data_IF_423888956519
#
_entry.id   IF_423888956519
#
_cell.length_a   1.000
_cell.length_b   1.000
_cell.length_c   1.000
_cell.angle_alpha   90.00
_cell.angle_beta   90.00
_cell.angle_gamma   90.00
#
_symmetry.space_group_name_H-M   'P 1'
#
loop_
_entity.id
_entity.type
_entity.pdbx_description
1 polymer ?
#
# COMPACT_ATOMS: atom_id res chain seq x y z
N UNK A 1 1.83 -7.05 -22.93
CA UNK A 1 2.26 -5.63 -22.38
C UNK A 1 1.66 -5.78 -20.82
N UNK A 2 2.30 -5.41 -19.72
CA UNK A 2 2.09 -5.39 -18.91
C UNK A 2 1.82 -3.72 -17.89
N UNK A 3 0.85 -3.92 -17.00
CA UNK A 3 0.04 -2.67 -16.44
C UNK A 3 0.99 -2.58 -15.54
N UNK A 4 1.29 -1.10 -15.04
CA UNK A 4 2.12 -0.68 -14.17
C UNK A 4 0.94 -0.19 -12.91
N UNK A 5 0.87 -0.69 -11.78
CA UNK A 5 0.47 0.07 -10.85
C UNK A 5 1.70 0.29 -9.20
N UNK A 6 1.19 0.88 -8.34
CA UNK A 6 2.40 1.51 -7.15
C UNK A 6 1.30 1.76 -6.38
N UNK A 7 1.48 0.90 -5.12
CA UNK A 7 1.17 1.96 -3.84
C UNK A 7 2.24 1.58 -2.47
N UNK A 8 1.71 1.16 -1.33
CA UNK A 8 2.46 1.74 -0.18
C UNK A 8 1.57 0.92 0.92
N UNK A 9 2.17 0.28 1.92
CA UNK A 9 2.39 0.13 3.20
C UNK A 9 2.64 1.10 3.93
N UNK A 10 1.46 1.40 4.01
CA UNK A 10 1.66 2.72 4.83
C UNK A 10 1.62 2.69 6.33
N UNK A 11 2.44 3.08 7.32
CA UNK A 11 3.70 2.85 8.39
C UNK A 11 3.18 3.71 9.12
N UNK A 12 2.57 3.84 10.44
CA UNK A 12 2.47 5.01 11.47
C UNK A 12 3.62 4.15 12.38
N UNK A 13 4.60 4.76 12.27
CA UNK A 13 6.08 4.47 12.91
C UNK A 13 5.75 4.51 14.21
N UNK A 14 5.09 5.25 14.98
CA UNK A 14 5.30 6.04 16.75
C UNK A 14 4.43 4.62 17.65
N UNK A 15 3.52 4.29 16.68
CA UNK A 15 1.94 3.23 17.04
C UNK A 15 2.47 1.72 16.54
N UNK A 16 3.56 1.55 15.58
CA UNK A 16 3.49 -0.17 15.00
C UNK A 16 2.35 -0.12 14.14
N UNK A 17 1.60 0.60 13.30
CA UNK A 17 0.56 0.74 12.75
C UNK A 17 0.62 0.42 11.21
N UNK A 18 -0.25 -0.68 10.72
CA UNK A 18 -0.35 -0.43 8.97
C UNK A 18 -1.54 0.01 8.71
N UNK A 19 -1.82 1.04 7.97
CA UNK A 19 -3.23 1.20 7.31
C UNK A 19 -3.59 0.57 6.35
N UNK A 20 -4.77 -0.15 6.59
CA UNK A 20 -5.59 -0.95 5.63
C UNK A 20 -6.68 -0.05 4.87
N UNK A 21 -7.26 -0.65 3.78
CA UNK A 21 -7.84 -0.17 3.15
C UNK A 21 -9.17 -1.23 3.14
N UNK A 22 -10.16 -0.89 3.65
CA UNK A 22 -11.60 -1.81 3.65
C UNK A 22 -12.31 -1.30 2.46
N UNK A 23 -12.53 -1.97 1.14
CA UNK A 23 -13.32 -1.68 0.24
C UNK A 23 -14.39 -2.42 0.48
N UNK A 24 -15.97 -1.71 0.79
CA UNK A 24 -17.27 -2.02 0.84
C UNK A 24 -17.74 -2.84 -0.32
N UNK A 25 -17.47 -2.58 -2.06
CA UNK A 25 -18.07 -3.29 -2.94
C UNK A 25 -17.41 -4.26 -2.96
N UNK A 26 -16.22 -4.65 -2.36
CA UNK A 26 -15.43 -6.26 -2.82
C UNK A 26 -15.61 -7.02 -0.86
N UNK A 27 -16.12 -6.45 -0.34
CA UNK A 27 -15.93 -6.62 1.03
C UNK A 27 -14.43 -7.10 1.13
N UNK A 28 -13.81 -6.60 1.17
CA UNK A 28 -11.98 -7.00 1.60
C UNK A 28 -11.29 -6.02 2.15
N UNK A 29 -10.30 -6.18 2.49
CA UNK A 29 -8.90 -5.57 3.13
C UNK A 29 -7.70 -5.83 2.20
N UNK A 30 -7.18 -4.58 2.12
CA UNK A 30 -6.09 -4.30 1.11
C UNK A 30 -4.96 -3.18 1.45
N UNK A 31 -4.17 -3.35 0.78
CA UNK A 31 -3.66 -1.91 0.73
C UNK A 31 -3.74 -1.16 -0.39
N UNK A 32 -3.48 0.38 -0.13
CA UNK A 32 -3.45 1.12 -1.41
C UNK A 32 -2.64 1.19 -2.29
N UNK A 33 -2.97 1.08 -3.64
CA UNK A 33 -2.44 1.17 -4.54
C UNK A 33 -3.05 1.56 -6.18
N UNK A 34 -2.83 1.66 -6.97
CA UNK A 34 -3.73 2.03 -8.38
C UNK A 34 -2.33 1.81 -9.61
N UNK A 35 -3.19 2.61 -10.74
CA UNK A 35 -2.25 2.45 -11.48
C UNK A 35 -1.63 3.85 -12.07
N UNK A 36 -0.07 3.35 -12.39
CA UNK A 36 0.05 4.71 -13.04
C UNK A 36 0.21 5.32 -14.60
N UNK A 37 -0.02 7.03 -13.76
CA UNK A 37 -0.57 7.96 -14.82
C UNK A 37 0.61 8.63 -15.79
N UNK A 38 0.26 9.00 -16.86
CA UNK A 38 1.55 9.78 -17.22
C UNK A 38 2.21 10.60 -17.21
N UNK A 39 3.32 10.39 -17.25
CA UNK A 39 4.53 11.84 -16.55
C UNK A 39 4.56 11.43 -15.09
N UNK A 40 4.13 10.31 -14.31
CA UNK A 40 4.62 10.00 -13.05
C UNK A 40 5.20 9.05 -12.76
N UNK A 41 6.20 9.24 -11.66
CA UNK A 41 6.95 7.92 -11.31
C UNK A 41 6.17 6.79 -10.70
N UNK A 42 7.14 5.67 -10.23
CA UNK A 42 6.28 4.93 -9.30
C UNK A 42 6.01 5.13 -7.93
N UNK A 43 7.17 5.89 -7.70
CA UNK A 43 6.78 6.62 -6.10
C UNK A 43 5.82 8.00 -5.92
N UNK A 44 6.02 8.85 -7.15
CA UNK A 44 4.61 9.79 -7.23
C UNK A 44 3.14 8.60 -7.19
N UNK A 45 3.17 7.98 -7.82
CA UNK A 45 1.95 6.62 -8.17
C UNK A 45 1.31 6.46 -6.91
N UNK A 46 2.45 5.96 -5.79
CA UNK A 46 2.11 5.27 -5.04
C UNK A 46 1.84 6.80 -3.49
N UNK A 47 2.56 7.35 -3.28
CA UNK A 47 1.54 8.33 -2.76
C UNK A 47 0.76 9.13 -3.24
N UNK A 48 0.32 9.45 -4.65
CA UNK A 48 -1.07 9.89 -4.62
C UNK A 48 -1.97 8.91 -4.29
N UNK A 49 -1.94 7.36 -4.62
CA UNK A 49 -2.80 6.18 -4.84
C UNK A 49 -3.34 6.46 -3.02
N UNK A 50 -2.55 6.47 -2.28
CA UNK A 50 -2.35 6.51 -1.11
C UNK A 50 -3.02 7.75 -0.22
N UNK A 51 -2.65 8.88 -0.85
CA UNK A 51 -3.84 10.28 -0.20
C UNK A 51 -4.88 10.20 -0.97
N UNK A 52 -5.51 9.50 -2.04
CA UNK A 52 -6.94 9.48 -2.57
C UNK A 52 -7.43 8.11 -1.84
N UNK A 53 -7.14 7.22 -1.60
CA UNK A 53 -7.84 6.11 -1.27
C UNK A 53 -7.69 6.09 0.59
N UNK A 54 -6.66 7.19 1.16
CA UNK A 54 -6.79 6.73 3.25
C UNK A 54 -7.04 8.29 3.33
N UNK A 55 -6.70 9.13 2.28
CA UNK A 55 -6.56 10.42 2.95
C UNK A 55 -5.67 11.06 3.49
N UNK A 56 -4.82 9.96 3.76
CA UNK A 56 -3.14 10.14 4.29
C UNK A 56 -2.22 10.83 3.43
N UNK A 57 -1.25 11.44 3.90
CA UNK A 57 0.14 11.94 3.05
C UNK A 57 0.93 11.20 3.58
N UNK A 58 2.05 10.93 3.32
CA UNK A 58 3.44 9.80 3.57
C UNK A 58 4.77 9.97 2.52
N UNK A 59 5.75 10.01 3.68
CA UNK A 59 7.10 9.96 2.71
C UNK A 59 7.45 8.50 2.79
N UNK A 60 8.34 7.83 1.43
CA UNK A 60 8.27 6.76 1.16
C UNK A 60 9.55 6.85 2.09
N UNK A 61 10.05 5.20 2.03
CA UNK A 61 11.28 4.96 2.96
C UNK A 61 12.32 4.25 2.25
N UNK A 62 13.43 5.37 1.89
CA UNK A 62 14.35 5.09 0.21
C UNK A 62 15.15 3.83 0.71
N UNK A 63 15.14 3.93 1.85
CA UNK A 63 16.33 2.61 2.16
C UNK A 63 15.74 0.96 1.83
N UNK A 64 14.42 1.33 1.90
CA UNK A 64 13.80 -0.50 1.66
C UNK A 64 13.12 -0.06 0.11
N UNK A 65 13.92 -1.00 -0.96
CA UNK A 65 13.61 -1.24 -2.53
C UNK A 65 11.88 -1.50 -2.09
N UNK A 66 11.22 -0.98 -3.12
CA UNK A 66 9.55 -1.94 -3.40
C UNK A 66 9.74 -3.34 -3.56
N UNK A 67 8.71 -3.73 -3.21
CA UNK A 67 8.21 -5.41 -3.39
C UNK A 67 7.59 -5.50 -4.27
N UNK A 68 7.96 -6.07 -5.37
CA UNK A 68 7.12 -5.93 -6.80
C UNK A 68 5.94 -7.22 -6.40
N UNK A 69 4.97 -7.47 -6.80
CA UNK A 69 4.13 -8.00 -6.84
C UNK A 69 3.33 -8.36 -8.37
N UNK A 70 3.38 -9.54 -9.19
CA UNK A 70 3.14 -9.63 -10.38
C UNK A 70 1.69 -10.81 -10.31
N UNK A 71 1.08 -10.07 -10.74
CA UNK A 71 -0.68 -10.85 -10.97
C UNK A 71 -1.03 -10.92 -12.40
N UNK A 72 -2.18 -11.76 -12.64
CA UNK A 72 -2.85 -11.39 -13.76
C UNK A 72 -4.59 -11.45 -13.09
N UNK A 73 -5.27 -10.26 -13.66
CA UNK A 73 -6.47 -10.25 -13.29
C UNK A 73 -7.39 -11.05 -14.04
N UNK A 74 -8.70 -10.94 -13.11
CA UNK A 74 -9.92 -12.21 -13.65
C UNK A 74 -10.42 -12.17 -15.17
N UNK A 75 -9.99 -10.52 -15.32
CA UNK A 75 -10.09 -10.14 -17.22
C UNK A 75 -8.65 -10.65 -17.98
N UNK A 76 -7.63 -10.92 -17.43
CA UNK A 76 -6.41 -11.64 -18.04
C UNK A 76 -5.84 -10.23 -18.13
N UNK A 77 -5.83 -9.26 -17.41
CA UNK A 77 -4.99 -8.18 -17.62
C UNK A 77 -3.37 -8.73 -16.50
N UNK A 78 -2.19 -8.39 -16.97
CA UNK A 78 -1.12 -8.75 -16.21
C UNK A 78 -0.81 -7.14 -16.01
N UNK A 79 -0.89 -7.61 -14.75
CA UNK A 79 -0.20 -6.24 -13.94
C UNK A 79 1.11 -6.42 -13.04
N UNK A 80 2.02 -5.46 -13.20
CA UNK A 80 2.94 -5.48 -12.12
C UNK A 80 2.64 -4.40 -11.01
N UNK A 81 3.00 -4.84 -9.64
CA UNK A 81 2.70 -3.44 -8.55
C UNK A 81 3.87 -3.55 -7.62
N UNK A 82 4.06 -2.23 -7.87
CA UNK A 82 5.37 -1.79 -6.81
C UNK A 82 5.15 -1.48 -5.58
N UNK A 83 4.62 -2.17 -4.51
CA UNK A 83 4.49 -1.52 -3.18
C UNK A 83 6.06 -0.92 -2.23
N UNK A 84 5.62 0.05 -1.95
CA UNK A 84 6.59 0.86 -1.32
C UNK A 84 6.57 0.91 0.30
N UNK A 85 7.75 0.70 0.97
CA UNK A 85 7.07 0.91 2.22
C UNK A 85 6.78 2.82 2.99
N UNK A 86 6.46 3.39 3.35
CA UNK A 86 6.00 4.53 3.40
C UNK A 86 5.47 5.16 4.77
N UNK A 87 6.27 6.60 5.60
CA UNK A 87 5.59 6.37 6.63
C UNK A 87 4.56 7.54 6.68
N UNK A 88 3.55 7.63 7.44
CA UNK A 88 2.78 8.17 7.57
C UNK A 88 3.33 9.60 8.42
N UNK A 89 2.54 10.62 7.70
CA UNK A 89 2.88 12.17 8.03
C UNK A 89 1.21 13.01 8.03
N UNK A 90 0.49 12.36 8.14
CA UNK A 90 -0.55 13.39 8.59
C UNK A 90 -1.71 13.18 7.37
N UNK A 91 -2.77 14.05 7.72
CA UNK A 91 -3.92 14.14 6.87
C UNK A 91 -3.69 14.22 5.61
N UNK A 92 -4.33 14.23 4.29
CA UNK A 92 -3.81 14.88 3.38
C UNK A 92 -5.02 15.64 2.87
N UNK A 93 -5.35 16.62 2.01
CA UNK A 93 -6.23 17.93 1.41
C UNK A 93 -6.64 17.19 0.73
N UNK A 94 -5.90 16.06 -0.19
CA UNK A 94 -6.46 15.21 -1.80
C UNK A 94 -7.93 15.13 -1.29
N UNK A 95 -8.83 16.06 -2.14
CA UNK A 95 -10.05 15.58 -2.75
C UNK A 95 -10.70 15.17 -3.35
N UNK A 96 -10.16 13.29 -3.87
CA UNK A 96 -10.51 12.79 -5.12
C UNK A 96 -11.99 12.06 -3.56
N UNK A 97 -12.95 11.12 -4.43
CA UNK A 97 -14.12 10.28 -4.31
C UNK A 97 -13.79 8.99 -3.96
N UNK A 98 -12.06 8.09 -4.66
CA UNK A 98 -12.21 6.93 -4.41
C UNK A 98 -11.74 6.61 -3.18
N UNK A 99 -12.31 7.39 -2.01
CA UNK A 99 -11.97 7.01 -0.72
C UNK A 99 -12.25 5.87 -0.34
N UNK A 100 -11.44 4.90 0.38
CA UNK A 100 -12.24 3.94 1.27
C UNK A 100 -11.51 3.85 2.68
N UNK A 101 -12.84 3.27 3.41
CA UNK A 101 -12.45 3.27 4.74
C UNK A 101 -10.80 2.98 5.23
N UNK A 102 -10.17 3.38 6.10
CA UNK A 102 -8.96 3.40 6.58
C UNK A 102 -8.91 2.90 7.87
N UNK A 103 -8.47 1.64 7.78
CA UNK A 103 -8.27 1.05 9.32
C UNK A 103 -6.93 1.02 9.69
N UNK A 104 -6.11 1.05 10.86
CA UNK A 104 -4.62 0.89 11.48
C UNK A 104 -4.95 -0.46 12.07
N UNK A 105 -3.79 -0.86 11.90
CA UNK A 105 -3.99 -2.53 12.42
C UNK A 105 -2.46 -2.69 12.65
N UNK A 106 -2.46 -3.23 14.09
CA UNK A 106 -1.10 -3.78 14.94
C UNK A 106 -0.40 -4.44 13.65
N UNK A 107 1.00 -4.40 13.53
CA UNK A 107 1.92 -4.78 12.63
C UNK A 107 1.93 -6.62 12.57
N UNK A 108 1.50 -6.66 13.92
CA UNK A 108 1.55 -8.36 13.91
C UNK A 108 -0.20 -9.07 13.76
N UNK A 109 -0.72 -8.47 13.22
CA UNK A 109 -2.57 -8.71 13.40
C UNK A 109 -2.49 -8.34 11.57
N UNK A 110 -1.76 -8.06 10.98
CA UNK A 110 -2.42 -7.71 9.51
C UNK A 110 -2.13 -8.89 8.44
N UNK A 111 -1.66 -9.98 8.92
CA UNK A 111 -1.44 -11.06 8.19
C UNK A 111 -2.80 -11.15 8.29
N UNK A 112 -3.30 -11.51 9.31
CA UNK A 112 -4.44 -12.14 9.63
C UNK A 112 -5.58 -11.35 8.95
N UNK A 113 -6.04 -10.60 8.81
CA UNK A 113 -6.91 -9.41 8.27
C UNK A 113 -6.87 -9.80 6.96
N UNK A 114 -5.68 -9.67 6.33
CA UNK A 114 -5.67 -9.39 4.57
C UNK A 114 -6.32 -10.61 3.84
N UNK A 115 -7.30 -10.16 3.07
CA UNK A 115 -8.11 -11.10 2.71
C UNK A 115 -7.92 -12.22 1.34
N UNK A 116 -6.68 -11.82 1.00
CA UNK A 116 -6.12 -12.52 -0.17
C UNK A 116 -4.41 -13.43 0.54
N UNK A 117 -4.41 -14.15 -0.25
CA UNK A 117 -3.02 -15.30 0.28
C UNK A 117 -1.62 -14.35 -0.07
N UNK A 118 -2.19 -13.79 -1.64
CA UNK A 118 -1.25 -13.40 -2.27
C UNK A 118 -0.55 -12.52 -1.83
N UNK A 119 -1.22 -11.60 -1.01
CA UNK A 119 -0.71 -10.42 -0.31
C UNK A 119 -0.07 -10.48 0.70
N UNK A 120 -0.62 -11.55 1.24
CA UNK A 120 -0.04 -12.18 3.06
C UNK A 120 1.49 -12.52 2.72
N UNK A 121 1.08 -13.15 1.23
CA UNK A 121 2.62 -13.06 1.05
C UNK A 121 4.02 -12.44 0.79
N UNK A 122 3.74 -11.57 0.02
CA UNK A 122 4.50 -10.04 0.05
C UNK A 122 4.08 -9.58 1.64
N UNK A 123 3.16 -9.23 1.84
CA UNK A 123 3.42 -8.65 3.15
C UNK A 123 4.24 -8.74 4.33
N UNK A 124 4.75 -10.52 4.19
CA UNK A 124 5.46 -11.16 5.47
C UNK A 124 6.86 -10.47 4.35
N UNK A 125 7.20 -10.22 3.56
CA UNK A 125 8.35 -9.98 3.13
C UNK A 125 8.75 -8.50 3.48
N UNK A 126 7.35 -7.81 3.50
CA UNK A 126 7.80 -6.41 3.84
C UNK A 126 7.57 -6.26 5.28
N UNK A 127 7.15 -6.71 6.07
CA UNK A 127 7.26 -6.68 7.32
C UNK A 127 8.44 -6.70 7.68
N UNK A 128 9.05 -7.83 7.75
CA UNK A 128 10.99 -7.83 7.97
C UNK A 128 11.40 -6.85 7.60
N UNK A 129 11.34 -6.49 6.60
CA UNK A 129 12.19 -4.43 6.46
C UNK A 129 11.35 -3.59 7.30
N UNK A 130 10.21 -3.76 7.37
CA UNK A 130 10.08 -2.51 8.29
C UNK A 130 10.42 -2.90 10.17
N UNK A 131 10.62 -3.90 10.21
CA UNK A 131 11.20 -4.21 11.69
C UNK A 131 12.40 -3.71 11.88
N UNK A 132 12.88 -4.38 10.69
CA UNK A 132 14.46 -3.88 10.55
C UNK A 132 15.01 -2.56 10.85
N UNK A 133 14.10 -1.62 9.74
CA UNK A 133 13.85 -0.52 9.65
C UNK A 133 13.78 0.22 11.52
N UNK A 134 12.36 -0.25 11.46
CA UNK A 134 12.44 0.77 13.35
C UNK A 134 13.48 0.19 14.57
N UNK A 135 14.04 -0.85 14.29
CA UNK A 135 15.01 -0.97 15.18
C UNK A 135 16.27 0.21 15.19
N UNK A 136 16.53 0.17 14.13
CA UNK A 136 17.24 1.51 14.21
C UNK A 136 16.90 3.18 14.32
#
# INVERSE_FOLDING_TARGET
METLKAGCYLLDKNNMKIGLIYREKLNDYSFSKGHLENLESLMQCAIRETAEETKRDCVIVDSIPPIIDRYTTPKGEQCVCYMFVAVDIGKSDNDSLDTHELIWVDIDKVESILSYDDLKKYWLIAKEKILEYVKD
#
